data_IF_582597541782
#
_entry.id   IF_582597541782
#
_cell.length_a   1.000
_cell.length_b   1.000
_cell.length_c   1.000
_cell.angle_alpha   90.00
_cell.angle_beta   90.00
_cell.angle_gamma   90.00
#
_symmetry.space_group_name_H-M   'P 1'
#
loop_
_entity.id
_entity.type
_entity.pdbx_description
1 polymer ?
#
# COMPACT_ATOMS: atom_id res chain seq x y z
N UNK A 1 -16.57 1.77 19.65
CA UNK A 1 -16.63 2.25 17.97
C UNK A 1 -17.10 1.51 17.25
N UNK A 2 -18.23 1.72 16.44
CA UNK A 2 -18.24 0.31 15.47
C UNK A 2 -17.19 -0.22 14.20
N UNK A 3 -17.01 -1.36 14.90
CA UNK A 3 -16.05 -2.38 14.08
C UNK A 3 -16.88 -2.23 12.37
N UNK A 4 -15.80 -1.18 11.69
CA UNK A 4 -16.52 -1.05 10.85
C UNK A 4 -15.71 -2.41 9.33
N UNK A 5 -16.63 -3.28 9.13
CA UNK A 5 -15.93 -4.12 8.39
C UNK A 5 -15.83 -3.35 6.98
N UNK A 6 -13.95 -3.82 6.41
CA UNK A 6 -13.87 -3.18 5.43
C UNK A 6 -14.24 -4.28 4.16
N UNK A 7 -14.71 -3.90 3.25
CA UNK A 7 -15.29 -4.46 2.03
C UNK A 7 -13.61 -4.28 1.15
N UNK A 8 -12.94 -5.32 0.98
CA UNK A 8 -12.04 -5.93 0.35
C UNK A 8 -11.87 -5.65 -0.94
N UNK A 9 -12.84 -5.65 -2.30
CA UNK A 9 -13.33 -5.61 -2.84
C UNK A 9 -13.39 -3.94 -3.53
N UNK A 10 -13.70 -2.90 -2.56
CA UNK A 10 -13.65 -1.76 -2.74
C UNK A 10 -12.65 -0.88 -2.60
N UNK A 11 -11.55 -1.18 -3.88
CA UNK A 11 -10.12 -0.03 -4.09
C UNK A 11 -10.25 0.93 -4.74
N UNK A 12 -10.15 1.90 -4.13
CA UNK A 12 -9.89 3.25 -4.87
C UNK A 12 -8.15 3.60 -5.04
N UNK A 13 -8.00 4.39 -6.47
CA UNK A 13 -6.77 4.57 -6.13
C UNK A 13 -6.37 6.34 -5.97
N UNK A 14 -5.14 6.86 -5.68
CA UNK A 14 -4.89 8.06 -5.76
C UNK A 14 -3.54 8.41 -6.28
N UNK A 15 -3.33 9.08 -7.13
CA UNK A 15 -1.77 9.38 -7.76
C UNK A 15 -1.20 10.01 -6.81
N UNK A 16 0.62 9.48 -7.03
CA UNK A 16 1.25 9.80 -6.31
C UNK A 16 1.93 11.06 -6.41
N UNK A 17 2.01 12.17 -5.89
CA UNK A 17 2.20 13.48 -6.11
C UNK A 17 3.60 13.94 -6.78
N UNK A 18 4.61 12.91 -5.81
CA UNK A 18 5.91 13.13 -6.67
C UNK A 18 5.99 12.21 -7.88
N UNK A 19 5.40 11.15 -8.06
CA UNK A 19 5.41 10.27 -9.30
C UNK A 19 4.15 10.11 -10.03
N UNK A 20 4.20 10.89 -11.16
CA UNK A 20 2.52 10.69 -11.47
C UNK A 20 2.54 9.17 -12.34
N UNK A 21 3.79 8.57 -12.73
CA UNK A 21 3.14 7.30 -13.08
C UNK A 21 2.90 5.85 -12.19
N UNK A 22 2.82 6.60 -10.76
CA UNK A 22 2.27 5.65 -9.37
C UNK A 22 1.05 6.32 -9.01
N UNK A 23 0.54 4.60 -8.53
CA UNK A 23 -0.81 4.81 -7.95
C UNK A 23 -0.75 4.70 -6.56
N UNK A 24 -1.11 5.04 -5.32
CA UNK A 24 -1.48 4.41 -4.25
C UNK A 24 -2.72 3.97 -4.42
N UNK A 25 -2.89 2.50 -3.75
CA UNK A 25 -4.20 1.79 -4.37
C UNK A 25 -4.84 1.35 -2.41
N UNK A 26 -6.25 2.08 -2.21
CA UNK A 26 -6.81 1.49 -0.82
C UNK A 26 -8.01 0.94 -0.79
N UNK A 27 -7.93 0.26 0.24
CA UNK A 27 -9.23 -0.43 0.83
C UNK A 27 -9.40 0.43 2.27
N UNK A 28 -10.60 1.16 1.67
CA UNK A 28 -10.78 2.26 3.03
C UNK A 28 -9.59 3.06 3.05
N UNK A 29 -9.36 3.03 4.55
CA UNK A 29 -8.44 3.88 4.81
C UNK A 29 -6.77 3.60 4.71
N UNK A 30 -6.92 2.13 4.51
CA UNK A 30 -5.73 1.24 4.48
C UNK A 30 -5.30 1.23 3.00
N UNK A 31 -3.55 1.71 2.91
CA UNK A 31 -3.31 1.34 2.26
C UNK A 31 -2.44 0.14 1.77
N UNK A 32 -3.47 -0.36 0.46
CA UNK A 32 -3.26 -1.92 0.18
C UNK A 32 -2.37 -2.45 -0.56
N UNK A 33 -1.14 -1.38 -1.44
CA UNK A 33 -0.49 -1.18 -1.93
C UNK A 33 -0.06 -0.43 -2.95
N UNK A 34 0.65 -0.39 -4.22
CA UNK A 34 1.05 0.50 -5.32
C UNK A 34 0.44 -0.17 -6.91
N UNK A 35 0.62 0.05 -7.46
CA UNK A 35 0.58 -0.13 -9.27
C UNK A 35 0.87 1.49 -10.19
N UNK A 36 2.66 0.97 -10.20
CA UNK A 36 3.12 2.02 -10.72
C UNK A 36 4.06 1.67 -12.28
N UNK A 37 3.82 2.38 -13.37
CA UNK A 37 4.72 2.43 -14.74
C UNK A 37 6.32 1.90 -14.49
N UNK A 38 6.48 0.87 -14.80
CA UNK A 38 8.35 1.00 -14.66
C UNK A 38 9.09 1.83 -15.89
N UNK A 39 9.37 3.05 -15.12
CA UNK A 39 10.44 3.95 -16.03
C UNK A 39 11.43 4.64 -15.49
N UNK A 40 12.70 4.33 -16.14
CA UNK A 40 14.11 4.76 -16.10
C UNK A 40 15.01 3.32 -15.62
N UNK A 41 14.71 2.48 -16.23
CA UNK A 41 15.35 1.40 -16.29
C UNK A 41 15.93 0.95 -17.60
N UNK A 42 17.22 1.22 -17.44
CA UNK A 42 17.67 0.14 -18.50
C UNK A 42 16.98 -1.35 -18.60
N UNK A 43 16.69 -1.55 -19.90
CA UNK A 43 15.96 -2.80 -20.46
C UNK A 43 14.65 -3.10 -19.85
N UNK A 44 14.15 -2.04 -19.03
CA UNK A 44 12.73 -2.14 -18.43
C UNK A 44 11.75 -2.41 -19.47
N UNK A 45 11.04 -3.15 -20.14
CA UNK A 45 9.96 -3.17 -20.76
C UNK A 45 8.94 -2.72 -19.95
N UNK A 46 8.44 -1.37 -21.16
CA UNK A 46 7.28 -1.03 -20.41
C UNK A 46 6.15 -1.21 -19.86
N UNK A 47 6.48 -1.91 -18.85
CA UNK A 47 5.42 -2.63 -17.84
C UNK A 47 4.85 -1.88 -16.87
N UNK A 48 3.68 -2.22 -16.14
CA UNK A 48 3.18 -1.49 -14.79
C UNK A 48 3.58 -2.80 -13.62
N UNK A 49 4.46 -2.80 -13.08
CA UNK A 49 4.77 -3.30 -11.55
C UNK A 49 3.81 -2.96 -10.75
N UNK A 50 3.26 -3.50 -9.70
CA UNK A 50 2.23 -3.75 -9.03
C UNK A 50 2.90 -4.56 -7.17
N UNK A 51 2.35 -3.90 -6.55
CA UNK A 51 2.97 -4.50 -5.00
C UNK A 51 1.36 -4.44 -4.14
N UNK A 52 1.16 -5.62 -3.43
CA UNK A 52 -0.17 -5.95 -2.96
C UNK A 52 0.06 -6.43 -1.36
N UNK A 53 -0.49 -5.54 -0.66
CA UNK A 53 -0.58 -6.09 0.76
C UNK A 53 0.21 -4.68 1.73
N UNK A 54 0.31 -4.77 2.92
CA UNK A 54 0.94 -3.76 3.84
C UNK A 54 2.03 -4.30 4.91
N UNK A 55 3.11 -3.28 5.15
CA UNK A 55 3.63 -3.38 6.75
C UNK A 55 3.58 -2.64 7.52
N UNK A 56 3.47 -2.86 8.75
CA UNK A 56 3.18 -3.64 9.92
C UNK A 56 2.11 -4.46 9.70
N UNK A 57 1.92 -5.72 10.66
CA UNK A 57 0.52 -6.47 10.48
C UNK A 57 0.33 -7.64 9.60
N UNK A 58 1.82 -7.36 8.57
CA UNK A 58 1.96 -8.70 8.09
C UNK A 58 3.86 -9.25 8.35
N UNK A 59 3.75 -10.37 7.58
CA UNK A 59 5.22 -11.11 7.66
C UNK A 59 5.90 -10.95 6.25
N UNK A 60 7.52 -10.81 6.93
CA UNK A 60 8.15 -11.38 5.45
C UNK A 60 7.67 -11.90 4.41
N UNK A 61 7.73 -11.88 3.45
CA UNK A 61 7.30 -12.40 1.90
C UNK A 61 5.78 -12.37 1.95
N UNK A 62 4.83 -12.14 2.77
CA UNK A 62 3.53 -11.82 2.53
C UNK A 62 3.02 -11.22 1.70
N UNK A 63 4.01 -9.71 1.26
CA UNK A 63 3.57 -9.00 -0.13
C UNK A 63 3.38 -9.24 -0.87
N UNK A 64 2.98 -9.38 -1.95
CA UNK A 64 2.61 -9.86 -3.33
C UNK A 64 3.18 -8.64 -4.09
N UNK A 65 4.36 -8.67 -5.02
CA UNK A 65 4.58 -8.05 -6.22
C UNK A 65 4.53 -8.53 -7.47
N UNK A 66 4.60 -8.12 -8.47
CA UNK A 66 4.41 -8.43 -9.80
C UNK A 66 4.51 -7.18 -11.14
N UNK A 67 4.90 -7.90 -12.09
CA UNK A 67 4.54 -7.20 -13.29
C UNK A 67 3.50 -7.24 -14.53
N UNK A 68 3.02 -6.63 -15.23
CA UNK A 68 2.26 -6.51 -16.39
C UNK A 68 2.21 -5.80 -17.48
N UNK A 69 1.68 -5.82 -18.86
CA UNK A 69 2.72 -5.03 -19.55
C UNK A 69 1.32 -4.04 -19.82
N UNK A 70 0.50 -4.17 -19.16
CA UNK A 70 -0.89 -2.98 -19.50
C UNK A 70 -1.54 -3.05 -17.93
N UNK A 71 -1.91 -1.47 -17.83
CA UNK A 71 -2.52 -1.16 -16.10
C UNK A 71 -3.57 -2.21 -15.72
N UNK A 72 -4.61 -2.31 -16.59
CA UNK A 72 -5.78 -2.94 -16.06
C UNK A 72 -5.29 -4.33 -16.05
N UNK A 73 -4.37 -5.04 -16.68
CA UNK A 73 -3.77 -6.77 -16.13
C UNK A 73 -3.11 -6.47 -15.12
N UNK A 74 -2.58 -5.58 -14.93
CA UNK A 74 -1.76 -5.41 -13.84
C UNK A 74 -2.83 -5.05 -12.02
N UNK A 75 -3.91 -4.34 -12.57
CA UNK A 75 -4.60 -3.82 -11.88
C UNK A 75 -5.73 -5.59 -11.45
N UNK A 76 -5.67 -6.30 -12.50
CA UNK A 76 -6.29 -7.75 -12.00
C UNK A 76 -5.66 -8.51 -11.15
N UNK A 77 -4.29 -8.26 -11.73
CA UNK A 77 -3.17 -9.43 -11.05
C UNK A 77 -3.35 -8.53 -9.22
N UNK A 78 -3.19 -7.02 -9.21
CA UNK A 78 -3.22 -6.89 -7.89
C UNK A 78 -4.30 -6.89 -6.52
N UNK A 79 -5.47 -7.22 -7.52
CA UNK A 79 -6.84 -6.92 -7.21
C UNK A 79 -6.63 -8.41 -6.37
N UNK A 80 -6.54 -9.52 -7.11
CA UNK A 80 -6.14 -10.84 -6.93
C UNK A 80 -5.60 -11.16 -5.41
N UNK A 81 -4.19 -10.50 -5.72
CA UNK A 81 -3.19 -10.45 -4.95
C UNK A 81 -3.74 -10.11 -3.50
N UNK A 82 -4.62 -8.93 -3.28
CA UNK A 82 -5.09 -8.32 -2.29
C UNK A 82 -5.92 -8.98 -1.81
N UNK A 83 -7.03 -9.76 -2.66
CA UNK A 83 -8.02 -10.11 -1.77
C UNK A 83 -7.36 -11.48 -0.84
N UNK A 84 -6.21 -11.92 -1.56
CA UNK A 84 -5.73 -13.72 -0.83
C UNK A 84 -4.84 -12.93 0.42
N UNK A 85 -3.93 -11.77 0.20
CA UNK A 85 -3.63 -11.41 1.58
C UNK A 85 -4.74 -10.52 2.48
N UNK A 86 -5.31 -10.17 2.22
CA UNK A 86 -6.55 -9.54 3.12
C UNK A 86 -7.18 -10.31 3.73
N UNK A 87 -7.76 -11.66 3.18
CA UNK A 87 -8.36 -13.22 3.96
C UNK A 87 -7.19 -13.65 5.00
N UNK A 88 -5.95 -13.24 5.05
CA UNK A 88 -5.20 -14.13 6.16
C UNK A 88 -4.90 -12.96 7.28
N UNK A 89 -6.36 -12.03 7.02
CA UNK A 89 -5.46 -10.41 8.36
C UNK A 89 -6.93 -10.52 9.01
N UNK A 90 -6.74 -10.03 10.46
CA UNK A 90 -7.16 -9.93 11.24
C UNK A 90 -7.35 -8.39 11.88
N UNK A 91 -8.36 -7.78 12.73
CA UNK A 91 -8.33 -6.77 12.59
C UNK A 91 -7.35 -6.13 13.05
N UNK A 92 -6.21 -6.64 14.20
CA UNK A 92 -5.50 -6.46 15.10
C UNK A 92 -4.54 -6.14 14.04
N UNK A 93 -4.56 -6.29 12.78
CA UNK A 93 -3.10 -6.50 12.14
C UNK A 93 -3.27 -5.28 11.01
N UNK A 94 -4.90 -4.80 10.98
CA UNK A 94 -5.49 -3.50 9.78
C UNK A 94 -4.40 -2.75 11.12
N UNK A 95 -5.35 -2.52 12.23
CA UNK A 95 -4.86 -1.58 13.51
C UNK A 95 -3.23 -1.37 13.64
N UNK A 96 -2.47 -2.57 13.68
CA UNK A 96 -0.83 -2.24 13.40
C UNK A 96 -0.62 -1.57 12.61
N UNK A 97 -0.86 -1.96 11.35
CA UNK A 97 -0.94 -0.84 10.05
C UNK A 97 -1.08 0.65 10.57
N UNK A 98 -2.50 1.37 10.86
CA UNK A 98 -2.91 2.05 11.33
C UNK A 98 -2.10 2.62 12.16
N UNK A 99 -1.62 2.09 13.57
CA UNK A 99 -0.81 3.08 14.53
C UNK A 99 0.39 3.08 13.74
N UNK A 100 1.05 2.45 12.90
CA UNK A 100 2.58 2.55 12.88
C UNK A 100 2.28 3.79 11.42
N UNK A 101 1.09 4.48 10.71
CA UNK A 101 0.83 5.05 9.18
C UNK A 101 1.02 6.31 10.55
N UNK A 102 0.34 6.54 11.59
CA UNK A 102 -0.61 7.29 12.52
C UNK A 102 1.12 8.20 13.43
N UNK A 103 1.71 6.64 13.54
CA UNK A 103 2.86 7.31 14.12
C UNK A 103 4.00 7.79 13.29
N UNK A 104 4.17 7.47 12.08
CA UNK A 104 4.68 8.14 11.15
C UNK A 104 5.00 9.36 11.24
N UNK A 105 3.34 9.53 10.79
CA UNK A 105 3.01 11.28 10.55
C UNK A 105 3.40 11.85 11.62
N UNK A 106 2.80 11.75 12.52
CA UNK A 106 3.19 12.50 13.97
C UNK A 106 4.77 12.66 13.98
N UNK A 107 5.73 11.53 13.78
CA UNK A 107 7.05 11.42 13.22
C UNK A 107 7.70 12.70 12.43
N UNK A 108 7.26 12.24 11.20
CA UNK A 108 7.24 13.55 10.70
C UNK A 108 7.40 15.13 10.57
N UNK A 109 6.09 14.99 11.48
CA UNK A 109 5.63 16.44 11.48
C UNK A 109 6.53 16.94 13.05
N UNK A 110 6.93 16.28 13.85
CA UNK A 110 7.90 16.49 14.67
C UNK A 110 9.48 16.93 14.53
N UNK A 111 9.68 16.33 13.01
CA UNK A 111 11.01 16.40 12.59
C UNK A 111 11.01 18.07 11.60
N UNK A 112 9.58 18.08 11.32
CA UNK A 112 9.51 19.37 10.26
C UNK A 112 9.53 20.36 11.04
N UNK A 113 9.07 20.50 12.26
CA UNK A 113 9.27 21.52 13.34
C UNK A 113 10.58 21.42 13.79
N UNK A 114 11.47 20.92 13.55
CA UNK A 114 12.95 20.90 14.33
C UNK A 114 12.92 20.02 15.89
N UNK A 115 11.36 19.39 16.12
CA UNK A 115 11.23 18.58 17.51
C UNK A 115 12.19 17.50 17.99
N UNK A 116 12.11 16.98 18.98
CA UNK A 116 12.98 15.96 19.12
C UNK A 116 12.12 15.07 19.39
N UNK A 117 12.19 13.67 18.53
CA UNK A 117 11.34 12.64 18.42
C UNK A 117 11.29 11.62 19.30
N UNK A 118 10.13 11.03 19.96
CA UNK A 118 10.34 10.44 20.93
C UNK A 118 10.74 8.91 20.76
N UNK A 119 11.00 8.26 21.01
CA UNK A 119 10.81 6.98 20.71
C UNK A 119 10.09 5.72 21.00
N UNK A 120 9.35 5.14 20.17
CA UNK A 120 8.38 4.78 20.02
C UNK A 120 8.25 2.99 20.87
#
# INVERSE_FOLDING_TARGET
MPVVTLDFTKLTRRRDPDRPDCWFIYCGDIHAGTIAKAVGMPNAVNNWNWSAGFYPGSHAGEIRTGCAETFEEAKARFEKAWLAFAAKRTQADFEEWRDQRDWTARKYALMDRGEKVPLR
#
